data_IF_953194066561
#
_entry.id   IF_953194066561
#
_cell.length_a   1.000
_cell.length_b   1.000
_cell.length_c   1.000
_cell.angle_alpha   90.00
_cell.angle_beta   90.00
_cell.angle_gamma   90.00
#
_symmetry.space_group_name_H-M   'P 1'
#
loop_
_entity.id
_entity.type
_entity.pdbx_description
1 polymer ?
#
# COMPACT_ATOMS: atom_id res chain seq x y z
N UNK A 1 -18.54 -10.27 27.86
CA UNK A 1 -19.69 -10.38 26.51
C UNK A 1 -18.53 -9.89 25.25
N UNK A 2 -17.46 -10.12 24.75
CA UNK A 2 -16.57 -9.47 23.86
C UNK A 2 -17.13 -8.25 23.20
N UNK A 3 -16.87 -7.01 23.40
CA UNK A 3 -17.63 -6.47 23.35
C UNK A 3 -17.51 -5.63 21.86
N UNK A 4 -18.16 -5.87 20.66
CA UNK A 4 -18.62 -5.82 19.66
C UNK A 4 -18.01 -4.61 18.98
N UNK A 5 -17.85 -3.53 20.16
CA UNK A 5 -17.31 -1.81 19.44
C UNK A 5 -15.60 -1.91 19.47
N UNK A 6 -15.19 -2.90 19.82
CA UNK A 6 -13.78 -3.12 19.84
C UNK A 6 -13.63 -3.78 18.64
N UNK A 7 -14.37 -4.82 18.33
CA UNK A 7 -13.69 -5.30 16.84
C UNK A 7 -13.89 -4.99 15.78
N UNK A 8 -14.92 -3.87 15.65
CA UNK A 8 -15.42 -3.56 14.51
C UNK A 8 -14.81 -2.87 13.43
N UNK A 9 -13.74 -1.81 13.75
CA UNK A 9 -12.69 -0.85 13.53
C UNK A 9 -11.51 -1.94 12.97
N UNK A 10 -11.09 -2.79 13.60
CA UNK A 10 -10.19 -3.86 13.62
C UNK A 10 -10.69 -5.54 12.16
N UNK A 11 -12.00 -5.24 12.41
CA UNK A 11 -12.85 -6.28 10.85
C UNK A 11 -12.55 -5.25 9.49
N UNK A 12 -13.35 -4.14 9.80
CA UNK A 12 -12.75 -3.20 8.43
C UNK A 12 -11.37 -3.06 8.18
N UNK A 13 -10.66 -3.26 8.82
CA UNK A 13 -8.94 -3.15 8.51
C UNK A 13 -8.54 -4.40 7.79
N UNK A 14 -8.82 -5.52 8.49
CA UNK A 14 -8.59 -6.77 8.02
C UNK A 14 -9.93 -6.63 6.23
N UNK A 15 -10.10 -6.64 6.73
CA UNK A 15 -11.04 -6.72 5.10
C UNK A 15 -10.64 -5.43 4.36
N UNK A 16 -10.46 -4.28 4.46
CA UNK A 16 -9.57 -3.15 3.57
C UNK A 16 -7.98 -4.13 3.30
N UNK A 17 -7.34 -4.70 4.46
CA UNK A 17 -6.02 -5.07 3.76
C UNK A 17 -6.18 -6.00 2.63
N UNK A 18 -7.25 -7.17 3.08
CA UNK A 18 -7.30 -8.23 2.31
C UNK A 18 -8.20 -8.03 0.67
N UNK A 19 -8.76 -7.17 0.02
CA UNK A 19 -8.89 -5.79 -0.88
C UNK A 19 -7.69 -5.75 -1.65
N UNK A 20 -7.10 -4.92 -0.92
CA UNK A 20 -6.03 -4.37 -1.01
C UNK A 20 -4.47 -5.58 -1.77
N UNK A 21 -4.77 -6.22 -0.65
CA UNK A 21 -3.79 -7.94 -1.10
C UNK A 21 -4.14 -8.52 -2.31
N UNK A 22 -5.67 -8.80 -2.63
CA UNK A 22 -5.88 -9.52 -3.04
C UNK A 22 -6.22 -9.01 -4.53
N UNK A 23 -6.28 -8.09 -4.55
CA UNK A 23 -6.34 -6.98 -5.95
C UNK A 23 -4.85 -6.59 -6.32
N UNK A 24 -3.86 -6.31 -5.53
CA UNK A 24 -2.34 -6.76 -5.58
C UNK A 24 -2.06 -7.79 -6.02
N UNK A 25 -2.46 -9.25 -5.63
CA UNK A 25 -2.30 -10.59 -6.42
C UNK A 25 -2.80 -10.73 -7.80
N UNK A 26 -3.84 -10.35 -7.56
CA UNK A 26 -4.22 -10.33 -9.45
C UNK A 26 -3.52 -9.78 -10.13
N UNK A 27 -3.50 -8.50 -9.84
CA UNK A 27 -2.65 -7.59 -10.89
C UNK A 27 -1.21 -8.16 -11.33
N UNK A 28 -0.65 -8.03 -9.95
CA UNK A 28 0.78 -9.17 -10.54
C UNK A 28 0.47 -10.51 -11.37
N UNK A 29 -0.45 -11.61 -10.91
CA UNK A 29 -0.76 -12.37 -11.68
C UNK A 29 -1.22 -12.43 -13.29
N UNK A 30 -1.85 -11.23 -13.92
CA UNK A 30 -2.47 -10.81 -15.06
C UNK A 30 -1.21 -10.14 -15.74
N UNK A 31 -0.32 -9.45 -15.14
CA UNK A 31 0.94 -8.73 -15.42
C UNK A 31 1.74 -9.92 -15.83
N UNK A 32 1.95 -11.16 -14.75
CA UNK A 32 2.81 -11.96 -15.17
C UNK A 32 2.47 -13.10 -16.45
N UNK A 33 1.35 -13.12 -16.71
CA UNK A 33 0.61 -13.51 -18.29
C UNK A 33 0.48 -12.91 -19.44
N UNK A 34 0.32 -11.68 -19.12
CA UNK A 34 0.88 -10.39 -20.17
C UNK A 34 1.60 -10.10 -20.53
N UNK A 35 2.68 -10.14 -19.85
CA UNK A 35 4.44 -9.38 -20.45
C UNK A 35 5.20 -10.27 -19.90
N UNK A 36 6.50 -10.34 -20.44
CA UNK A 36 7.71 -11.21 -20.65
C UNK A 36 8.72 -10.69 -18.92
N UNK A 37 8.94 -11.21 -18.43
CA UNK A 37 9.53 -11.01 -16.85
C UNK A 37 10.67 -10.57 -17.27
N UNK A 38 11.58 -10.56 -18.09
CA UNK A 38 12.66 -10.01 -18.92
C UNK A 38 12.74 -8.08 -19.02
N UNK A 39 11.59 -7.72 -19.63
CA UNK A 39 11.16 -6.46 -20.06
C UNK A 39 11.75 -5.92 -18.66
N UNK A 40 12.04 -4.33 -18.89
CA UNK A 40 12.62 -3.33 -18.20
C UNK A 40 10.79 -2.64 -17.50
N UNK A 41 9.80 -2.75 -18.40
CA UNK A 41 8.45 -2.29 -18.15
C UNK A 41 7.54 -3.30 -17.63
N UNK A 42 7.95 -4.54 -17.10
CA UNK A 42 7.42 -5.42 -16.08
C UNK A 42 8.17 -5.31 -14.77
N UNK A 43 8.98 -5.02 -14.59
CA UNK A 43 10.03 -4.71 -13.51
C UNK A 43 9.71 -3.56 -13.24
N UNK A 44 8.81 -2.64 -13.56
CA UNK A 44 8.52 -0.93 -13.59
C UNK A 44 7.03 -1.27 -12.84
N UNK A 45 6.25 -1.86 -13.64
CA UNK A 45 5.13 -2.30 -13.43
C UNK A 45 4.82 -3.23 -11.79
N UNK A 46 5.72 -4.26 -11.71
CA UNK A 46 5.98 -5.13 -10.54
C UNK A 46 6.10 -4.17 -8.91
N UNK A 47 7.18 -3.21 -9.66
CA UNK A 47 7.71 -2.16 -8.80
C UNK A 47 6.17 -1.24 -8.37
N UNK A 48 5.74 -0.87 -9.06
CA UNK A 48 4.15 0.29 -8.83
C UNK A 48 3.40 -0.18 -8.37
N UNK A 49 2.82 -1.79 -8.53
CA UNK A 49 1.98 -2.33 -7.69
C UNK A 49 2.43 -2.83 -6.24
N UNK A 50 3.96 -3.42 -6.18
CA UNK A 50 4.08 -3.85 -4.68
C UNK A 50 4.01 -1.95 -4.18
N UNK A 51 4.63 -0.98 -4.60
CA UNK A 51 4.42 0.41 -3.74
C UNK A 51 2.92 0.45 -3.56
N UNK A 52 2.15 0.67 -4.63
CA UNK A 52 0.69 0.98 -4.17
C UNK A 52 0.03 0.10 -3.21
N UNK A 53 0.44 -1.12 -3.04
CA UNK A 53 -0.16 -1.88 -2.15
C UNK A 53 0.37 -1.70 -0.84
N UNK A 54 2.13 -1.28 -0.82
CA UNK A 54 2.20 -1.00 0.62
C UNK A 54 1.50 0.05 1.25
N UNK A 55 1.58 1.12 0.45
CA UNK A 55 1.39 2.47 0.84
C UNK A 55 0.03 2.66 0.98
N UNK A 56 -0.94 1.65 0.30
CA UNK A 56 -2.66 1.52 0.77
C UNK A 56 -2.51 1.10 1.85
N UNK A 57 -1.99 0.03 2.34
CA UNK A 57 -2.15 -0.25 3.72
C UNK A 57 -1.65 0.17 4.56
N UNK A 58 -0.39 1.19 4.58
CA UNK A 58 -0.17 1.96 5.56
C UNK A 58 -1.02 3.49 5.69
N UNK A 59 -1.97 3.63 4.67
CA UNK A 59 -3.26 4.66 5.30
C UNK A 59 -3.66 3.68 6.13
N UNK A 60 -4.11 2.65 5.47
CA UNK A 60 -5.58 2.01 7.01
C UNK A 60 -4.44 1.58 8.46
N UNK A 61 -3.35 1.60 8.39
CA UNK A 61 -2.79 1.68 9.61
C UNK A 61 -2.96 2.55 10.76
N UNK A 62 -2.94 3.93 9.78
CA UNK A 62 -3.22 5.35 10.95
C UNK A 62 -4.26 4.82 11.62
N UNK A 63 -5.61 4.42 11.44
CA UNK A 63 -6.80 3.91 11.72
C UNK A 63 -6.31 3.13 13.16
N UNK A 64 -5.76 1.97 12.78
CA UNK A 64 -5.40 0.78 13.50
C UNK A 64 -4.57 1.69 14.86
N UNK A 65 -3.20 2.57 14.38
CA UNK A 65 -2.89 3.84 15.53
C UNK A 65 -3.68 4.46 16.34
N UNK A 66 -5.02 5.04 15.79
CA UNK A 66 -5.74 5.92 16.43
C UNK A 66 -6.76 5.02 17.25
N UNK A 67 -7.09 3.19 17.15
CA UNK A 67 -7.92 2.58 18.28
C UNK A 67 -7.61 2.11 19.04
N UNK A 68 -6.30 1.39 18.95
CA UNK A 68 -6.10 0.44 18.93
C UNK A 68 -3.95 0.87 19.55
N UNK A 69 -3.27 2.15 19.56
CA UNK A 69 -2.47 2.46 19.73
C UNK A 69 -0.90 1.90 19.43
N UNK A 70 0.11 2.30 19.38
CA UNK A 70 1.33 1.63 19.06
C UNK A 70 1.73 0.48 19.04
N UNK A 71 1.55 -0.32 19.96
CA UNK A 71 1.82 -1.85 19.95
C UNK A 71 1.28 -2.35 18.64
N UNK A 72 -0.07 -2.49 18.71
CA UNK A 72 -1.08 -3.00 17.55
C UNK A 72 -0.71 -2.65 16.34
N UNK A 73 -0.03 -1.16 16.29
CA UNK A 73 0.92 -1.45 14.87
C UNK A 73 1.71 -1.67 14.40
N UNK A 74 2.60 -2.05 15.27
CA UNK A 74 4.25 -2.83 15.10
C UNK A 74 3.71 -4.25 14.75
N UNK A 75 2.26 -5.25 15.31
CA UNK A 75 2.22 -6.27 15.33
C UNK A 75 1.46 -6.36 13.96
N UNK A 76 0.57 -5.21 13.46
CA UNK A 76 -0.35 -4.59 12.48
C UNK A 76 1.01 -4.95 10.74
N UNK A 77 1.91 -4.25 11.14
CA UNK A 77 2.90 -4.15 10.11
C UNK A 77 3.90 -5.12 10.11
N UNK A 78 4.26 -6.07 11.15
CA UNK A 78 5.07 -6.95 11.01
C UNK A 78 4.53 -7.86 10.36
N UNK A 79 3.02 -8.37 11.13
CA UNK A 79 2.59 -9.33 9.75
C UNK A 79 2.50 -9.27 8.40
N UNK A 80 2.08 -7.66 8.56
CA UNK A 80 2.06 -7.20 6.34
C UNK A 80 2.99 -7.17 6.09
N UNK A 81 4.41 -6.72 6.78
CA UNK A 81 5.61 -7.14 6.32
C UNK A 81 6.21 -8.34 5.56
N UNK A 82 5.95 -9.90 7.06
CA UNK A 82 5.85 -10.83 6.35
C UNK A 82 5.03 -10.74 4.95
N UNK A 83 3.91 -10.49 4.75
CA UNK A 83 2.94 -10.97 3.42
C UNK A 83 3.95 -10.27 2.30
N UNK A 84 4.33 -9.42 2.56
CA UNK A 84 4.52 -8.13 1.28
C UNK A 84 5.98 -8.75 0.89
N UNK A 85 7.17 -9.48 2.00
CA UNK A 85 8.16 -10.43 1.27
C UNK A 85 8.30 -11.56 0.79
N UNK A 86 6.71 -12.35 1.36
CA UNK A 86 6.29 -13.43 0.69
C UNK A 86 5.59 -12.99 -1.10
N UNK A 87 4.76 -11.75 -0.87
CA UNK A 87 4.06 -11.67 -2.49
C UNK A 87 4.65 -10.68 -3.09
N UNK A 88 5.91 -9.88 -2.97
CA UNK A 88 6.05 -8.86 -3.86
C UNK A 88 6.71 -9.24 -5.03
N UNK A 89 7.27 -10.49 -5.23
CA UNK A 89 8.18 -10.80 -6.24
C UNK A 89 9.40 -9.60 -6.75
N UNK A 90 10.02 -9.73 -5.58
CA UNK A 90 11.28 -8.69 -6.12
C UNK A 90 10.84 -7.27 -5.87
N UNK A 91 9.61 -6.64 -5.60
CA UNK A 91 9.18 -5.19 -5.53
C UNK A 91 10.16 -4.70 -4.30
N UNK A 92 10.60 -3.41 -4.01
CA UNK A 92 11.67 -2.65 -3.41
C UNK A 92 10.49 -2.18 -2.26
N UNK A 93 9.52 -1.49 -2.63
CA UNK A 93 8.45 -0.85 -2.16
C UNK A 93 9.03 0.35 -1.50
N UNK A 94 10.06 1.09 -1.71
CA UNK A 94 10.90 1.88 -1.00
C UNK A 94 12.09 2.98 -1.72
N UNK A 95 12.14 4.07 -1.68
CA UNK A 95 13.29 4.44 -2.74
C UNK A 95 14.41 4.47 -1.99
N UNK A 96 14.93 3.90 -0.85
CA UNK A 96 15.53 4.07 -0.20
C UNK A 96 16.72 2.69 -0.72
N UNK A 97 16.01 1.71 -1.32
CA UNK A 97 16.98 0.66 -1.53
C UNK A 97 17.36 0.81 -2.92
N UNK A 98 16.93 1.01 -3.80
CA UNK A 98 17.23 1.94 -5.15
C UNK A 98 18.37 3.08 -5.15
N UNK A 99 18.19 4.06 -3.97
CA UNK A 99 19.36 4.85 -3.30
C UNK A 99 20.58 4.13 -3.21
N UNK A 100 20.13 2.81 -1.81
CA UNK A 100 21.62 2.29 -1.58
C UNK A 100 22.43 1.97 -2.66
N UNK A 101 21.65 1.06 -3.64
CA UNK A 101 22.13 0.03 -5.07
C UNK A 101 22.25 1.14 -5.57
N UNK A 102 22.31 2.21 -5.83
CA UNK A 102 23.26 3.32 -6.93
C UNK A 102 24.30 3.58 -6.21
N UNK A 103 24.31 4.01 -4.75
CA UNK A 103 25.09 4.28 -4.17
C UNK A 103 26.40 3.51 -4.18
N UNK A 104 26.51 1.95 -3.94
CA UNK A 104 27.45 0.94 -4.36
C UNK A 104 27.60 0.66 -5.66
N UNK A 105 26.90 1.34 -6.59
CA UNK A 105 26.94 0.85 -7.83
C UNK A 105 26.44 -0.20 -8.60
N UNK A 106 25.68 -0.71 -8.03
CA UNK A 106 25.05 -2.28 -8.11
C UNK A 106 23.62 -2.16 -9.35
N UNK A 107 23.26 -0.73 -9.29
CA UNK A 107 22.44 -0.45 -10.33
C UNK A 107 23.05 0.76 -11.23
N UNK A 108 22.52 1.34 -12.64
CA UNK A 108 22.30 1.90 -13.61
C UNK A 108 21.32 3.39 -13.27
N UNK A 109 22.18 4.63 -13.72
CA UNK A 109 21.15 5.54 -13.08
C UNK A 109 20.02 5.65 -14.07
N UNK A 110 19.77 4.58 -14.96
CA UNK A 110 18.57 4.81 -16.02
C UNK A 110 17.48 3.76 -14.76
N UNK A 111 17.80 2.99 -14.59
CA UNK A 111 17.32 2.10 -13.64
C UNK A 111 16.79 2.28 -12.78
N UNK A 112 17.25 3.27 -12.24
CA UNK A 112 17.14 3.64 -10.46
C UNK A 112 15.98 4.66 -11.07
N UNK A 113 16.45 5.50 -11.54
CA UNK A 113 14.75 6.41 -12.05
C UNK A 113 13.30 5.89 -12.92
N UNK A 114 13.79 4.72 -12.92
CA UNK A 114 12.42 3.70 -13.60
C UNK A 114 12.09 3.25 -12.61
N UNK A 115 12.69 2.94 -11.53
CA UNK A 115 12.20 2.43 -10.13
C UNK A 115 11.54 3.97 -9.23
N UNK A 116 12.14 4.71 -9.50
CA UNK A 116 11.66 6.02 -8.66
C UNK A 116 10.32 6.35 -9.00
N UNK A 117 10.40 6.86 -10.24
CA UNK A 117 9.58 7.12 -11.15
C UNK A 117 7.91 5.78 -10.90
N UNK A 118 8.50 4.38 -11.09
CA UNK A 118 6.84 3.47 -10.36
C UNK A 118 6.80 4.00 -9.20
N UNK A 119 7.34 3.91 -8.32
CA UNK A 119 7.11 4.30 -6.55
C UNK A 119 6.84 5.77 -6.60
N UNK A 120 6.93 6.78 -7.16
CA UNK A 120 6.30 7.59 -7.59
C UNK A 120 4.50 7.65 -7.34
N UNK A 121 4.34 7.09 -8.85
CA UNK A 121 3.12 6.83 -9.17
C UNK A 121 2.62 5.83 -8.67
N UNK A 122 2.93 4.88 -7.67
CA UNK A 122 2.35 3.64 -7.22
C UNK A 122 2.01 4.46 -5.66
N UNK A 123 2.61 5.84 -5.30
CA UNK A 123 2.14 6.24 -3.76
C UNK A 123 1.23 7.24 -4.17
N UNK A 124 0.97 7.68 -5.58
CA UNK A 124 -0.14 8.60 -6.21
C UNK A 124 -1.29 7.82 -6.49
N UNK A 125 -1.01 6.32 -6.83
CA UNK A 125 -2.34 5.51 -7.44
C UNK A 125 -2.75 5.32 -5.68
N UNK A 126 -1.83 5.07 -4.90
CA UNK A 126 -2.29 4.08 -3.68
C UNK A 126 -3.37 5.32 -2.56
N UNK A 127 -2.99 6.44 -2.83
CA UNK A 127 -3.80 7.46 -1.75
C UNK A 127 -5.50 7.63 -3.23
N UNK A 128 -5.61 7.94 -4.14
CA UNK A 128 -6.71 7.68 -4.81
C UNK A 128 -7.62 6.19 -4.48
N UNK A 129 -6.74 4.97 -4.46
CA UNK A 129 -7.15 3.72 -3.77
C UNK A 129 -7.86 3.67 -2.62
N UNK A 130 -6.91 4.11 -1.72
CA UNK A 130 -7.31 4.70 -0.23
C UNK A 130 -8.58 5.12 -0.26
N UNK A 131 -8.42 6.64 -0.78
CA UNK A 131 -10.20 7.39 -0.81
C UNK A 131 -11.44 6.58 -0.92
N UNK A 132 -11.11 5.78 -2.45
CA UNK A 132 -11.93 4.82 -3.02
C UNK A 132 -12.53 4.24 -2.29
N UNK A 133 -11.69 3.27 -1.44
CA UNK A 133 -12.35 2.35 -0.48
C UNK A 133 -12.72 3.04 1.12
N UNK A 134 -12.08 3.99 1.16
CA UNK A 134 -12.29 5.21 2.42
C UNK A 134 -14.00 5.33 2.36
N UNK A 135 -14.31 5.98 1.01
CA UNK A 135 -15.71 6.31 0.29
C UNK A 135 -16.37 4.75 0.31
N UNK A 136 -15.91 3.66 0.22
CA UNK A 136 -17.17 2.45 0.13
C UNK A 136 -17.52 2.26 1.57
N UNK A 137 -16.44 2.13 2.63
CA UNK A 137 -16.61 1.57 3.78
C UNK A 137 -17.05 2.49 4.72
N UNK A 138 -17.80 3.88 4.07
CA UNK A 138 -17.83 5.06 5.17
C UNK A 138 -19.58 4.83 6.38
N UNK A 139 -19.90 3.30 5.46
CA UNK A 139 -21.09 2.74 6.72
C UNK A 139 -21.04 1.95 7.34
N UNK A 140 -20.05 1.54 7.29
CA UNK A 140 -19.30 0.52 8.36
C UNK A 140 -17.93 0.84 9.21
N UNK A 141 -17.38 2.21 9.07
CA UNK A 141 -16.57 2.80 10.23
C UNK A 141 -16.67 4.40 10.15
N UNK A 142 -17.51 4.62 11.47
CA UNK A 142 -17.18 6.60 11.41
C UNK A 142 -15.95 6.65 11.24
N UNK A 143 -14.75 6.25 11.53
CA UNK A 143 -13.35 6.41 11.04
C UNK A 143 -12.91 6.58 9.81
N UNK A 144 -13.48 5.63 8.79
CA UNK A 144 -12.86 5.83 7.46
C UNK A 144 -13.97 7.16 6.89
N UNK A 145 -15.08 7.79 7.49
CA UNK A 145 -15.59 9.12 7.32
C UNK A 145 -15.05 9.92 7.60
N UNK A 146 -14.53 9.85 9.03
CA UNK A 146 -13.63 10.89 9.16
C UNK A 146 -12.39 11.23 8.38
N UNK A 147 -11.96 10.20 7.95
CA UNK A 147 -10.50 9.76 6.97
C UNK A 147 -10.76 10.47 5.59
N UNK A 148 -12.24 10.01 5.30
CA UNK A 148 -12.21 10.30 3.70
C UNK A 148 -12.69 12.21 3.89
N UNK A 149 -13.22 12.66 4.82
CA UNK A 149 -13.76 14.07 4.91
C UNK A 149 -12.38 14.87 5.34
N UNK A 150 -11.55 14.50 6.22
CA UNK A 150 -10.04 15.10 6.45
C UNK A 150 -9.00 14.96 4.89
N UNK A 151 -9.49 13.91 4.04
CA UNK A 151 -8.90 13.99 2.80
C UNK A 151 -9.16 15.15 1.52
N UNK A 152 -10.80 15.33 1.98
CA UNK A 152 -11.32 16.74 1.18
C UNK A 152 -10.42 17.36 1.62
N UNK A 153 -10.88 18.01 2.93
CA UNK A 153 -10.49 19.09 3.62
C UNK A 153 -8.66 19.54 3.04
N UNK A 154 -7.98 18.47 2.63
CA UNK A 154 -6.63 18.82 2.33
C UNK A 154 -6.32 19.09 0.76
N UNK A 155 -7.01 18.83 -0.18
CA UNK A 155 -7.61 19.28 -0.92
C UNK A 155 -8.41 21.08 -1.38
N UNK A 156 -8.74 21.22 -0.15
CA UNK A 156 -9.39 22.66 -0.07
C UNK A 156 -8.26 23.52 0.18
N UNK A 157 -7.15 23.88 -0.78
CA UNK A 157 -6.32 25.05 -1.33
C UNK A 157 -6.87 26.11 -1.61
N UNK A 158 -7.48 26.67 -1.27
CA UNK A 158 -8.23 28.05 -2.13
C UNK A 158 -8.19 28.76 -0.80
#
# INVERSE_FOLDING_TARGET
MPDFTVAGPLVAAICYYGTVLGTAELSRRILDKTISKKTSFHRFLIELIGTAQICTCVFENAVIVQHYGVSSFFIATTVLGFIFSSTGRGSYGTPLTPIEMLYYGEIRLSRFLLFLLAEMMGGAIAWHIARTLWFHSLQYSQTHMEMFVNSQNTCSIV
#
